data_IF_631754577211
#
_entry.id   IF_631754577211
#
_cell.length_a   1.000
_cell.length_b   1.000
_cell.length_c   1.000
_cell.angle_alpha   90.00
_cell.angle_beta   90.00
_cell.angle_gamma   90.00
#
_symmetry.space_group_name_H-M   'P 1'
#
loop_
_entity.id
_entity.type
_entity.pdbx_description
1 polymer ?
#
# COMPACT_ATOMS: atom_id res chain seq x y z
N UNK A 1 -11.64 40.27 -40.62
CA UNK A 1 -12.28 40.54 -39.72
C UNK A 1 -11.48 40.41 -38.83
N UNK A 2 -9.77 40.90 -38.03
CA UNK A 2 -8.79 41.19 -37.61
C UNK A 2 -9.39 41.55 -35.93
N UNK A 3 -8.94 41.13 -35.23
CA UNK A 3 -9.07 41.23 -33.42
C UNK A 3 -8.00 40.88 -32.69
N UNK A 4 -7.55 41.61 -32.32
CA UNK A 4 -6.05 42.12 -31.62
C UNK A 4 -5.66 41.69 -30.34
N UNK A 5 -4.22 40.91 -30.41
CA UNK A 5 -4.16 40.36 -29.12
C UNK A 5 -3.48 41.37 -28.04
N UNK A 6 -3.56 41.28 -27.15
CA UNK A 6 -3.74 42.29 -25.77
C UNK A 6 -2.23 41.09 -25.11
N UNK A 7 -1.47 41.51 -24.96
CA UNK A 7 -0.15 41.11 -23.97
C UNK A 7 0.00 42.37 -22.99
N UNK A 8 -0.03 41.80 -21.78
CA UNK A 8 0.17 42.63 -20.99
C UNK A 8 0.91 42.25 -19.98
N UNK A 9 2.48 42.70 -19.71
CA UNK A 9 3.68 41.47 -19.08
C UNK A 9 4.00 42.98 -18.42
N UNK A 10 3.65 42.20 -17.47
CA UNK A 10 3.79 42.97 -15.55
C UNK A 10 5.50 42.23 -15.21
N UNK A 11 6.26 43.38 -15.60
CA UNK A 11 7.66 42.68 -14.68
C UNK A 11 8.04 43.86 -13.40
N UNK A 12 7.69 42.78 -12.74
CA UNK A 12 7.99 43.27 -11.14
C UNK A 12 9.58 43.10 -10.53
N UNK A 13 10.25 43.78 -10.55
CA UNK A 13 11.95 43.31 -10.02
C UNK A 13 11.90 43.96 -8.62
N UNK A 14 11.85 43.30 -7.91
CA UNK A 14 12.42 43.48 -6.36
C UNK A 14 13.87 43.16 -6.12
N UNK A 15 14.52 44.45 -6.14
CA UNK A 15 15.87 44.42 -5.52
C UNK A 15 16.05 44.40 -4.10
N UNK A 16 16.54 43.47 -3.88
CA UNK A 16 16.71 43.37 -2.24
C UNK A 16 18.79 43.38 -1.89
N UNK A 17 18.69 44.72 -1.15
CA UNK A 17 20.65 44.67 -1.17
C UNK A 17 20.62 43.80 0.53
N UNK A 18 21.32 42.67 0.16
CA UNK A 18 22.21 42.36 1.45
C UNK A 18 22.88 43.33 2.09
N UNK A 19 22.76 43.66 3.08
CA UNK A 19 24.44 44.28 3.79
C UNK A 19 25.23 43.35 4.47
N UNK A 20 26.22 43.09 4.28
CA UNK A 20 27.14 42.05 4.91
C UNK A 20 27.60 42.64 6.42
N UNK A 21 27.11 41.83 7.79
CA UNK A 21 27.75 42.56 8.55
C UNK A 21 28.52 41.29 8.91
N UNK A 22 29.86 40.69 8.88
CA UNK A 22 30.36 39.95 9.29
C UNK A 22 30.27 39.42 10.76
N UNK A 23 30.28 38.64 11.19
CA UNK A 23 30.69 38.14 12.57
C UNK A 23 31.01 36.75 12.84
N UNK A 24 32.41 36.66 13.22
CA UNK A 24 33.32 35.23 13.36
C UNK A 24 32.50 34.97 14.66
N UNK A 25 31.78 33.69 14.91
CA UNK A 25 31.67 32.92 16.26
C UNK A 25 32.73 31.62 15.80
N UNK A 26 32.83 31.06 16.84
CA UNK A 26 33.86 29.77 16.87
C UNK A 26 33.68 28.69 16.32
N UNK A 27 33.79 27.77 15.60
CA UNK A 27 33.29 26.51 15.62
C UNK A 27 33.31 25.40 16.90
N UNK A 28 31.95 25.48 17.30
CA UNK A 28 31.51 24.92 18.41
C UNK A 28 30.65 23.67 17.46
N UNK A 29 31.10 22.42 17.26
CA UNK A 29 30.81 21.09 16.66
C UNK A 29 30.06 20.26 17.58
N UNK A 30 28.62 21.03 18.03
CA UNK A 30 27.73 20.10 18.62
C UNK A 30 27.42 19.09 17.40
N UNK A 31 28.03 18.08 17.40
CA UNK A 31 26.99 16.72 16.82
C UNK A 31 26.01 16.03 17.50
N UNK A 32 25.04 16.87 17.25
CA UNK A 32 23.70 16.74 17.92
C UNK A 32 23.48 14.88 17.77
N UNK A 33 24.18 13.75 18.69
CA UNK A 33 23.69 12.51 18.72
C UNK A 33 22.51 12.48 18.55
N UNK A 34 21.80 12.30 17.55
CA UNK A 34 20.41 11.53 17.34
C UNK A 34 20.30 10.35 17.83
N UNK A 35 19.79 10.53 19.53
CA UNK A 35 19.40 8.76 19.40
C UNK A 35 18.17 7.80 18.69
N UNK A 36 18.95 7.20 18.24
CA UNK A 36 17.60 6.46 17.41
C UNK A 36 16.33 6.56 17.96
N UNK A 37 15.54 6.77 17.31
CA UNK A 37 13.82 7.12 18.22
C UNK A 37 13.53 5.31 18.11
N UNK A 38 13.28 5.03 19.60
CA UNK A 38 12.70 3.90 19.82
C UNK A 38 11.61 3.31 18.96
N UNK A 39 12.14 2.66 17.61
CA UNK A 39 11.22 2.07 16.75
C UNK A 39 10.04 0.51 18.07
N UNK A 40 9.01 1.94 17.86
CA UNK A 40 8.20 0.30 18.87
C UNK A 40 7.44 -0.52 18.02
N UNK A 41 7.91 -1.68 18.12
CA UNK A 41 7.60 -2.58 17.01
C UNK A 41 6.54 -2.79 16.53
N UNK A 42 6.02 -2.95 15.43
CA UNK A 42 4.73 -3.80 15.23
C UNK A 42 4.18 -4.59 15.55
N UNK A 43 2.94 -4.71 16.66
CA UNK A 43 2.04 -6.10 17.11
C UNK A 43 1.00 -6.38 16.07
N UNK A 44 1.57 -7.39 15.50
CA UNK A 44 0.45 -7.86 14.62
C UNK A 44 -0.58 -9.06 15.48
N UNK A 45 -1.65 -8.43 15.07
CA UNK A 45 -2.64 -9.13 16.04
C UNK A 45 -3.75 -9.94 14.84
N UNK A 46 -4.59 -10.36 15.90
CA UNK A 46 -5.53 -11.58 15.08
C UNK A 46 -6.80 -10.56 15.15
N UNK A 47 -7.29 -10.78 13.73
CA UNK A 47 -8.53 -9.66 13.15
C UNK A 47 -9.74 -10.94 13.10
N UNK A 48 -11.07 -10.77 13.90
CA UNK A 48 -12.05 -11.37 12.80
C UNK A 48 -13.01 -10.50 12.58
N UNK A 49 -13.43 -10.51 10.59
CA UNK A 49 -13.75 -9.85 9.93
C UNK A 49 -14.90 -11.55 9.69
N UNK A 50 -15.65 -10.60 8.78
CA UNK A 50 -16.98 -11.03 8.00
C UNK A 50 -17.58 -10.29 6.92
N UNK A 51 -18.70 -10.65 6.23
CA UNK A 51 -19.10 -9.38 5.00
C UNK A 51 -20.42 -8.96 5.91
N UNK A 52 -20.32 -9.33 7.11
CA UNK A 52 -21.72 -8.18 7.73
C UNK A 52 -20.82 -7.41 8.80
N UNK A 53 -19.76 -7.59 9.32
CA UNK A 53 -18.55 -7.25 10.07
C UNK A 53 -16.77 -6.69 9.07
N UNK A 54 -16.92 -6.52 8.41
CA UNK A 54 -15.47 -5.67 7.63
C UNK A 54 -14.78 -5.65 8.58
N UNK A 55 -13.40 -5.30 8.07
CA UNK A 55 -12.26 -5.38 8.74
C UNK A 55 -11.46 -4.79 8.61
N UNK A 56 -10.65 -3.72 9.17
CA UNK A 56 -9.33 -3.41 8.70
C UNK A 56 -8.46 -3.79 9.40
N UNK A 57 -7.04 -4.07 8.49
CA UNK A 57 -5.64 -4.73 8.78
C UNK A 57 -4.72 -4.10 8.43
N UNK A 58 -3.29 -4.34 8.95
CA UNK A 58 -2.21 -4.07 7.93
C UNK A 58 -1.50 -4.72 7.74
N UNK A 59 -0.38 -4.91 7.10
CA UNK A 59 0.34 -6.44 5.92
C UNK A 59 1.02 -6.78 7.35
N UNK A 60 1.14 -8.01 7.55
CA UNK A 60 1.58 -8.81 9.06
C UNK A 60 0.50 -9.33 10.29
N UNK A 61 -0.75 -8.78 9.82
CA UNK A 61 -1.97 -9.44 10.56
C UNK A 61 -2.50 -9.98 9.85
N UNK A 62 -2.79 -10.26 10.76
CA UNK A 62 -4.07 -12.75 11.09
C UNK A 62 -5.10 -11.99 10.63
N UNK A 63 -5.89 -12.24 9.46
CA UNK A 63 -7.49 -12.14 9.30
C UNK A 63 -7.98 -13.46 9.69
N UNK A 64 -8.69 -13.54 10.42
CA UNK A 64 -9.91 -14.71 10.29
C UNK A 64 -10.82 -14.37 9.62
N UNK A 65 -11.68 -14.86 8.75
CA UNK A 65 -12.33 -13.85 7.79
C UNK A 65 -13.65 -15.41 7.66
N UNK A 66 -14.57 -14.97 8.10
CA UNK A 66 -16.06 -15.87 8.35
C UNK A 66 -16.62 -15.34 7.19
N UNK A 67 -16.63 -16.58 5.76
CA UNK A 67 -17.42 -16.32 5.10
C UNK A 67 -18.52 -17.65 4.96
N UNK A 68 -19.94 -17.72 3.92
CA UNK A 68 -21.18 -18.43 4.64
C UNK A 68 -20.81 -19.25 3.87
N UNK A 69 -19.16 -19.91 3.31
CA UNK A 69 -18.68 -21.30 3.14
C UNK A 69 -17.62 -21.57 3.51
N UNK A 70 -17.02 -21.17 4.74
CA UNK A 70 -15.80 -21.67 5.64
C UNK A 70 -15.62 -20.43 6.21
N UNK A 71 -14.88 -21.25 7.50
CA UNK A 71 -13.62 -20.07 7.79
C UNK A 71 -12.44 -20.12 7.26
N UNK A 72 -11.60 -18.73 6.87
CA UNK A 72 -10.08 -18.74 6.08
C UNK A 72 -9.54 -18.03 6.62
N UNK A 73 -8.31 -18.13 7.07
CA UNK A 73 -7.45 -17.59 7.53
C UNK A 73 -6.82 -16.70 6.58
N UNK A 74 -6.16 -15.43 6.65
CA UNK A 74 -5.48 -14.65 5.28
C UNK A 74 -4.16 -14.35 6.69
N UNK A 75 -2.58 -14.29 5.86
CA UNK A 75 -1.96 -13.04 6.43
C UNK A 75 -1.40 -12.75 5.10
N UNK A 76 -1.33 -11.08 4.58
CA UNK A 76 -0.55 -10.50 3.99
C UNK A 76 0.43 -10.27 4.22
N UNK A 77 1.53 -10.34 3.06
CA UNK A 77 2.38 -10.01 3.71
C UNK A 77 3.06 -8.62 2.25
N UNK A 78 4.10 -7.84 2.47
CA UNK A 78 4.12 -6.78 1.17
C UNK A 78 3.02 -5.40 1.74
N UNK A 79 3.35 -4.63 0.55
CA UNK A 79 3.96 -4.95 -1.01
C UNK A 79 5.41 -4.98 -0.94
N UNK A 80 6.22 -5.61 -1.70
CA UNK A 80 7.31 -5.60 -1.73
C UNK A 80 7.97 -4.96 -3.36
N UNK A 81 9.01 -3.74 -3.33
CA UNK A 81 8.86 -3.20 -4.45
C UNK A 81 10.54 -3.07 -4.77
N UNK A 82 10.67 -3.49 -6.40
CA UNK A 82 12.40 -3.55 -6.51
C UNK A 82 13.20 -2.22 -6.28
N UNK A 83 13.81 -2.01 -6.12
CA UNK A 83 14.86 -0.61 -6.16
C UNK A 83 15.28 -0.14 -7.87
N UNK A 84 14.16 -0.13 -8.25
CA UNK A 84 14.45 0.73 -9.47
C UNK A 84 13.67 2.09 -9.74
N UNK A 85 14.41 2.72 -10.42
CA UNK A 85 14.02 4.32 -10.67
C UNK A 85 12.87 4.61 -11.70
N UNK A 86 11.22 4.33 -11.30
CA UNK A 86 10.48 4.32 -12.71
C UNK A 86 9.03 5.02 -12.27
N UNK A 87 8.70 5.42 -12.34
CA UNK A 87 7.56 6.26 -12.55
C UNK A 87 6.31 4.64 -11.99
N UNK A 88 6.60 3.60 -11.95
CA UNK A 88 5.04 2.68 -11.71
C UNK A 88 6.46 1.37 -11.72
N UNK A 89 6.36 0.75 -10.83
CA UNK A 89 7.09 -0.17 -10.57
C UNK A 89 6.46 -1.55 -9.96
N UNK A 90 6.48 -2.70 -10.05
CA UNK A 90 6.19 -3.93 -9.82
C UNK A 90 5.95 -4.10 -8.44
N UNK A 91 4.74 -3.47 -7.79
CA UNK A 91 4.11 -4.51 -6.52
C UNK A 91 4.15 -6.27 -6.07
N UNK A 92 4.77 -6.20 -5.08
CA UNK A 92 4.21 -8.06 -4.89
C UNK A 92 3.83 -8.15 -3.88
N UNK A 93 2.93 -8.40 -3.62
CA UNK A 93 1.92 -8.94 -1.96
C UNK A 93 1.86 -10.27 -2.16
N UNK A 94 2.78 -11.01 -1.26
CA UNK A 94 2.05 -12.61 -0.78
C UNK A 94 1.23 -12.82 0.36
N UNK A 95 0.32 -13.80 -0.21
CA UNK A 95 -0.67 -13.79 0.94
C UNK A 95 -0.49 -15.22 1.08
N UNK A 96 -1.11 -15.85 2.25
CA UNK A 96 -1.09 -17.07 2.78
C UNK A 96 -2.18 -17.09 3.35
N UNK A 97 -3.12 -18.39 3.03
CA UNK A 97 -4.24 -18.54 2.73
C UNK A 97 -4.36 -19.91 3.71
N UNK A 98 -5.13 -20.09 4.77
CA UNK A 98 -5.20 -21.47 5.16
C UNK A 98 -7.20 -21.21 5.29
N UNK A 99 -7.32 -22.36 4.99
CA UNK A 99 -9.04 -23.23 4.93
C UNK A 99 -9.50 -23.68 6.49
N UNK A 100 -9.63 -23.22 7.56
CA UNK A 100 -9.72 -23.37 8.85
C UNK A 100 -11.08 -24.74 9.03
N UNK A 101 -12.49 -24.30 7.93
CA UNK A 101 -13.36 -25.08 8.06
C UNK A 101 -13.87 -24.65 6.69
N UNK A 102 -14.73 -25.96 5.98
CA UNK A 102 -15.61 -25.51 4.95
C UNK A 102 -14.91 -25.43 3.46
N UNK A 103 -15.32 -25.11 2.46
CA UNK A 103 -14.15 -24.75 1.75
C UNK A 103 -14.57 -23.60 0.81
N UNK A 104 -13.84 -22.65 0.28
CA UNK A 104 -13.73 -21.56 -0.37
C UNK A 104 -12.76 -21.23 -1.72
N UNK A 105 -13.55 -20.50 -2.37
CA UNK A 105 -13.11 -20.29 -3.85
C UNK A 105 -12.78 -18.55 -3.57
N UNK A 106 -10.53 -18.63 -3.93
CA UNK A 106 -10.28 -17.68 -4.14
C UNK A 106 -10.39 -16.59 -5.51
N UNK A 107 -10.46 -16.03 -5.93
CA UNK A 107 -10.69 -15.45 -7.25
C UNK A 107 -10.17 -14.15 -7.14
N UNK A 108 -9.21 -14.31 -8.37
CA UNK A 108 -8.13 -12.51 -8.41
C UNK A 108 -9.16 -11.37 -8.87
N UNK A 109 -10.08 -11.52 -9.10
CA UNK A 109 -11.29 -10.67 -9.42
C UNK A 109 -11.86 -9.79 -8.15
N UNK A 110 -11.59 -11.10 -6.63
CA UNK A 110 -12.17 -10.77 -5.89
C UNK A 110 -11.22 -9.22 -5.09
N UNK A 111 -10.18 -9.37 -5.65
CA UNK A 111 -8.93 -8.44 -5.07
C UNK A 111 -8.96 -7.34 -5.81
N UNK A 112 -8.62 -5.95 -5.19
CA UNK A 112 -8.75 -4.46 -5.48
C UNK A 112 -7.55 -4.02 -4.78
N UNK A 113 -6.83 -3.10 -5.81
CA UNK A 113 -5.92 -2.38 -5.34
C UNK A 113 -6.15 -0.83 -5.21
N UNK A 114 -6.02 -0.28 -4.48
CA UNK A 114 -6.62 1.11 -4.43
C UNK A 114 -4.95 2.19 -3.91
N UNK A 115 -4.86 3.62 -4.65
CA UNK A 115 -3.71 4.25 -4.29
C UNK A 115 -3.91 4.96 -3.36
N UNK A 116 -3.58 5.80 -2.69
CA UNK A 116 -3.87 7.15 -1.98
C UNK A 116 -4.55 8.07 -2.52
N UNK A 117 -5.20 8.40 -3.61
CA UNK A 117 -6.15 9.07 -4.24
C UNK A 117 -7.62 8.18 -4.31
N UNK A 118 -7.60 6.71 -3.74
CA UNK A 118 -8.21 5.71 -3.84
C UNK A 118 -9.01 5.01 -5.61
N UNK A 119 -8.07 5.59 -6.16
CA UNK A 119 -7.98 4.82 -7.69
C UNK A 119 -7.90 3.75 -7.83
N UNK A 120 -8.14 3.20 -8.95
CA UNK A 120 -8.38 1.15 -8.91
C UNK A 120 -6.94 1.05 -9.64
N UNK A 121 -6.13 0.62 -9.12
CA UNK A 121 -4.45 0.12 -9.49
C UNK A 121 -5.54 -1.42 -10.83
N UNK A 122 -5.01 -1.51 -12.20
CA UNK A 122 -4.57 -2.56 -12.81
C UNK A 122 -4.16 -2.36 -13.27
N UNK A 123 -3.57 -4.13 -13.99
CA UNK A 123 -3.81 -4.86 -14.36
C UNK A 123 -3.23 -5.90 -12.96
N UNK A 124 -4.17 -6.65 -12.06
CA UNK A 124 -3.59 -7.58 -10.74
C UNK A 124 -3.75 -9.01 -11.43
N UNK A 125 -2.48 -9.87 -10.70
CA UNK A 125 -2.08 -11.08 -11.54
C UNK A 125 -2.05 -11.99 -10.20
N UNK A 126 -1.88 -12.75 -10.13
CA UNK A 126 -1.62 -14.38 -9.79
C UNK A 126 -0.09 -14.99 -10.01
N UNK A 127 0.89 -14.74 -9.19
CA UNK A 127 2.15 -15.11 -10.13
C UNK A 127 2.10 -16.35 -11.03
N UNK A 128 1.88 -17.10 -10.43
CA UNK A 128 1.48 -18.80 -11.15
C UNK A 128 0.15 -18.78 -12.36
N UNK A 129 -0.12 -17.64 -12.62
CA UNK A 129 -1.03 -16.94 -14.06
C UNK A 129 -2.04 -18.09 -13.75
N UNK A 130 -2.76 -18.46 -12.34
CA UNK A 130 -4.13 -19.26 -12.13
C UNK A 130 -4.69 -17.59 -12.35
N UNK A 131 -6.25 -17.98 -12.29
CA UNK A 131 -7.74 -17.18 -12.10
C UNK A 131 -7.88 -17.24 -10.53
N UNK A 132 -8.32 -18.27 -10.25
CA UNK A 132 -8.76 -18.67 -9.11
C UNK A 132 -8.57 -19.99 -8.59
N UNK A 133 -8.62 -20.28 -7.39
CA UNK A 133 -8.38 -21.77 -7.04
C UNK A 133 -9.39 -22.04 -6.10
N UNK A 134 -9.06 -23.73 -5.38
CA UNK A 134 -10.21 -23.66 -3.93
C UNK A 134 -9.45 -24.26 -2.89
N UNK A 135 -9.95 -24.24 -1.95
CA UNK A 135 -8.78 -24.37 -0.95
C UNK A 135 -10.41 -25.55 0.44
N UNK A 136 -9.87 -26.37 0.76
CA UNK A 136 -10.16 -27.04 1.79
C UNK A 136 -10.11 -27.31 2.88
N UNK A 137 -11.03 -27.25 3.57
CA UNK A 137 -10.64 -27.45 4.77
C UNK A 137 -9.50 -28.06 5.40
N UNK A 138 -7.73 -27.59 6.16
CA UNK A 138 -6.99 -28.11 6.29
C UNK A 138 -5.70 -27.40 5.36
N UNK A 139 -6.65 -27.30 4.46
CA UNK A 139 -5.44 -26.83 3.28
C UNK A 139 -4.74 -25.77 3.25
N UNK A 140 -3.21 -25.11 3.05
CA UNK A 140 -2.62 -23.63 3.24
C UNK A 140 -2.35 -23.65 1.32
N UNK A 141 -2.54 -22.38 1.42
CA UNK A 141 -1.96 -22.34 -0.26
C UNK A 141 -0.97 -20.82 0.06
N UNK A 142 0.20 -20.30 -0.36
CA UNK A 142 0.51 -19.00 -0.41
C UNK A 142 0.79 -18.91 -1.61
N UNK A 143 0.48 -17.79 -2.08
CA UNK A 143 -0.08 -16.91 -3.68
C UNK A 143 0.84 -15.94 -3.50
N UNK A 144 1.49 -15.16 -4.70
CA UNK A 144 1.58 -13.31 -4.88
C UNK A 144 1.46 -13.11 -6.10
N UNK A 145 0.60 -11.59 -5.28
CA UNK A 145 -0.13 -10.93 -6.64
C UNK A 145 0.83 -10.05 -6.91
N UNK A 146 0.71 -9.47 -8.09
CA UNK A 146 1.78 -8.77 -8.79
C UNK A 146 0.80 -7.80 -9.05
N UNK A 147 0.96 -6.24 -9.09
CA UNK A 147 0.40 -4.95 -9.90
C UNK A 147 1.69 -3.95 -10.06
N UNK A 148 1.67 -3.38 -10.80
CA UNK A 148 2.20 -2.09 -11.38
C UNK A 148 1.68 -0.47 -10.35
N UNK A 149 2.20 -0.14 -9.71
CA UNK A 149 1.94 0.97 -8.87
C UNK A 149 2.73 1.82 -8.18
N UNK A 150 2.20 3.27 -8.28
CA UNK A 150 3.44 4.09 -7.69
C UNK A 150 3.63 3.98 -6.08
N UNK A 151 4.69 4.58 -5.70
CA UNK A 151 5.29 4.85 -4.23
C UNK A 151 4.59 5.85 -3.68
N UNK A 152 3.94 5.02 -2.54
CA UNK A 152 2.80 6.14 -1.83
C UNK A 152 1.84 5.24 -0.61
N UNK A 153 0.43 5.67 -0.09
CA UNK A 153 0.44 4.89 0.32
C UNK A 153 -0.74 4.06 -0.28
N UNK A 154 -1.54 2.96 0.45
CA UNK A 154 -2.50 2.51 -0.32
C UNK A 154 -3.23 1.38 0.46
N UNK A 155 -4.19 0.66 -0.11
CA UNK A 155 -5.51 -0.35 0.43
C UNK A 155 -5.55 -1.14 -1.15
N UNK A 156 -5.32 -2.43 0.13
CA UNK A 156 -5.44 -3.89 -0.81
C UNK A 156 -6.79 -4.28 -0.06
N UNK A 157 -7.54 -4.37 -0.76
CA UNK A 157 -9.24 -5.10 -0.63
C UNK A 157 -9.56 -6.28 -1.19
N UNK A 158 -9.96 -7.41 -0.21
CA UNK A 158 -10.65 -8.84 -0.56
C UNK A 158 -12.22 -8.44 -0.46
N UNK A 159 -12.49 -8.43 -1.45
CA UNK A 159 -14.45 -8.68 -1.39
C UNK A 159 -14.80 -9.89 -2.36
N UNK A 160 -14.61 -11.50 -1.70
CA UNK A 160 -15.60 -12.23 -2.42
C UNK A 160 -17.05 -12.15 -2.61
N UNK A 161 -16.78 -13.09 -3.90
CA UNK A 161 -18.15 -12.21 -4.64
C UNK A 161 -18.57 -11.31 -4.34
N UNK A 162 -18.36 -9.97 -4.44
CA UNK A 162 -18.24 -8.83 -4.66
C UNK A 162 -18.97 -8.29 -3.33
N UNK A 163 -18.94 -9.04 -2.00
CA UNK A 163 -19.26 -8.53 -1.14
C UNK A 163 -17.55 -8.04 -0.01
N UNK A 164 -17.45 -7.09 0.59
CA UNK A 164 -16.29 -6.60 1.06
C UNK A 164 -16.34 -7.01 2.12
N UNK A 165 -15.06 -8.09 2.68
CA UNK A 165 -14.50 -8.39 4.19
C UNK A 165 -13.63 -7.94 4.69
N UNK A 166 -12.28 -7.39 4.11
CA UNK A 166 -11.23 -6.78 4.95
C UNK A 166 -10.40 -6.21 3.83
N UNK A 167 -10.14 -5.06 4.23
CA UNK A 167 -9.17 -4.23 3.54
C UNK A 167 -7.41 -4.55 4.37
N UNK A 168 -6.52 -4.21 3.47
CA UNK A 168 -5.08 -3.69 4.35
C UNK A 168 -4.47 -2.56 3.81
N UNK A 169 -4.48 -1.53 4.71
CA UNK A 169 -3.52 -0.54 4.75
C UNK A 169 -2.10 -0.27 4.62
N UNK A 170 -1.51 -0.17 3.41
CA UNK A 170 -0.23 -0.09 3.28
C UNK A 170 0.81 1.27 3.30
N UNK A 171 1.64 1.36 3.06
CA UNK A 171 2.54 1.87 2.97
C UNK A 171 3.60 1.73 2.01
N UNK A 172 3.87 2.52 0.77
CA UNK A 172 5.16 2.03 0.33
C UNK A 172 6.01 3.04 0.25
N UNK A 173 7.19 2.64 0.89
CA UNK A 173 8.26 3.53 0.97
C UNK A 173 9.48 2.65 -0.04
N UNK A 174 10.51 3.80 -0.94
CA UNK A 174 11.22 3.34 -1.30
C UNK A 174 12.92 3.08 -0.27
N UNK A 175 13.77 2.20 0.16
CA UNK A 175 14.51 2.11 0.80
C UNK A 175 15.58 2.72 -0.22
#
# INVERSE_FOLDING_TARGET
MYSTINKNRIHLAVSVAIALAGVISPAGAFAASQSPKPTTPLIHQVIRASQKAPQMAIPGDTVDVTLRTGLTQVVLVGPVIPQVSADALPGTFTFTFVQKSGKTLINIRDFGILDGAAALIRPIRFDDGTTSFYLKAGERRTVKLTTFMAVGTGTLRWAPLNHYVTDWQFVEETA
#
